data_IF_658391943921
#
_entry.id   IF_658391943921
#
_cell.length_a   1.000
_cell.length_b   1.000
_cell.length_c   1.000
_cell.angle_alpha   90.00
_cell.angle_beta   90.00
_cell.angle_gamma   90.00
#
_symmetry.space_group_name_H-M   'P 1'
#
loop_
_entity.id
_entity.type
_entity.pdbx_description
1 polymer ?
#
# COMPACT_ATOMS: atom_id res chain seq x y z
N UNK A 1 8.06 9.29 9.44
CA UNK A 1 6.72 10.54 9.72
C UNK A 1 6.26 10.93 7.98
N UNK A 2 7.31 11.25 7.03
CA UNK A 2 7.57 11.57 5.69
C UNK A 2 6.49 10.51 5.11
N UNK A 3 7.23 9.16 5.33
CA UNK A 3 6.51 7.56 4.90
C UNK A 3 5.38 7.52 4.88
N UNK A 4 4.77 7.90 6.03
CA UNK A 4 3.72 7.22 6.65
C UNK A 4 2.47 8.18 6.71
N UNK A 5 3.08 9.26 6.58
CA UNK A 5 1.88 10.60 5.34
C UNK A 5 2.04 10.18 4.62
N UNK A 6 2.92 9.58 3.58
CA UNK A 6 2.83 9.26 2.02
C UNK A 6 2.17 8.03 1.89
N UNK A 7 1.96 6.95 3.03
CA UNK A 7 1.24 5.98 2.74
C UNK A 7 -0.50 6.09 3.09
N UNK A 8 -0.09 7.40 4.11
CA UNK A 8 -1.55 7.44 4.59
C UNK A 8 -2.27 8.01 3.26
N UNK A 9 -1.52 9.32 3.00
CA UNK A 9 -2.05 9.33 1.45
C UNK A 9 -2.27 8.85 0.08
N UNK A 10 -1.40 7.65 0.53
CA UNK A 10 -1.69 6.67 -0.66
C UNK A 10 -2.81 5.36 -0.73
N UNK A 11 -3.01 5.46 0.58
CA UNK A 11 -4.37 4.44 1.02
C UNK A 11 -5.60 5.46 0.95
N UNK A 12 -5.72 6.60 1.12
CA UNK A 12 -6.75 7.76 0.86
C UNK A 12 -7.26 7.57 -0.75
N UNK A 13 -5.64 7.59 -1.45
CA UNK A 13 -5.86 8.04 -2.87
C UNK A 13 -6.27 6.57 -3.36
N UNK A 14 -6.23 5.12 -2.62
CA UNK A 14 -7.06 3.62 -3.30
C UNK A 14 -8.21 3.84 -2.65
N UNK A 15 -8.40 4.77 -1.83
CA UNK A 15 -9.78 4.59 -1.16
C UNK A 15 -10.65 5.20 -2.22
N UNK A 16 -10.30 6.87 -2.43
CA UNK A 16 -10.96 7.48 -3.46
C UNK A 16 -11.05 7.13 -5.11
N UNK A 17 -10.05 6.08 -5.24
CA UNK A 17 -9.78 5.50 -6.66
C UNK A 17 -11.31 4.48 -6.97
N UNK A 18 -11.78 4.00 -5.66
CA UNK A 18 -12.91 3.57 -4.97
C UNK A 18 -14.14 4.18 -5.44
N UNK A 19 -14.25 5.55 -4.88
CA UNK A 19 -15.44 6.49 -5.08
C UNK A 19 -15.08 7.22 -6.50
N UNK A 20 -14.08 7.01 -7.15
CA UNK A 20 -14.18 7.60 -8.32
C UNK A 20 -15.26 6.63 -9.39
N UNK A 21 -15.09 5.05 -9.19
CA UNK A 21 -15.96 4.21 -9.61
C UNK A 21 -17.38 3.77 -9.09
N UNK A 22 -17.89 5.33 -8.02
CA UNK A 22 -19.01 4.80 -7.36
C UNK A 22 -19.70 6.01 -8.25
N UNK A 23 -19.59 6.80 -9.44
CA UNK A 23 -20.32 7.33 -10.42
C UNK A 23 -20.60 7.17 -11.13
N UNK A 24 -19.96 5.30 -11.60
CA UNK A 24 -20.70 4.63 -12.67
C UNK A 24 -21.53 3.53 -11.91
N UNK A 25 -22.45 3.78 -11.57
CA UNK A 25 -23.70 2.57 -12.30
C UNK A 25 -24.07 1.56 -10.99
N UNK A 26 -25.18 1.48 -10.78
CA UNK A 26 -25.91 1.23 -9.40
C UNK A 26 -26.79 -0.96 -10.33
N UNK A 27 -25.23 -1.28 -10.98
CA UNK A 27 -25.86 -2.68 -12.05
C UNK A 27 -24.85 -3.44 -11.52
N UNK A 28 -23.66 -2.92 -10.59
CA UNK A 28 -22.42 -5.09 -10.47
C UNK A 28 -22.38 -5.12 -9.09
N UNK A 29 -22.70 -5.11 -8.01
CA UNK A 29 -22.18 -5.33 -6.62
C UNK A 29 -21.05 -6.63 -6.50
N UNK A 30 -21.65 -7.37 -7.32
CA UNK A 30 -20.77 -8.40 -7.48
C UNK A 30 -19.08 -8.27 -7.71
N UNK A 31 -18.73 -7.10 -8.57
CA UNK A 31 -17.42 -6.95 -9.34
C UNK A 31 -16.77 -6.18 -8.45
N UNK A 32 -18.17 -5.31 -7.18
CA UNK A 32 -17.13 -4.39 -6.22
C UNK A 32 -16.46 -5.23 -5.00
N UNK A 33 -17.53 -6.36 -4.91
CA UNK A 33 -16.43 -7.18 -3.66
C UNK A 33 -15.64 -7.83 -4.36
N UNK A 34 -15.66 -8.59 -5.20
CA UNK A 34 -13.95 -8.93 -5.97
C UNK A 34 -13.04 -8.13 -5.74
N UNK A 35 -12.89 -7.03 -6.10
CA UNK A 35 -12.31 -5.67 -5.82
C UNK A 35 -11.60 -5.13 -4.95
N UNK A 36 -12.38 -5.35 -3.83
CA UNK A 36 -12.48 -5.20 -2.45
C UNK A 36 -11.58 -6.73 -1.45
N UNK A 37 -11.96 -8.00 -1.76
CA UNK A 37 -11.11 -8.80 -1.67
C UNK A 37 -10.00 -9.13 -2.15
N UNK A 38 -9.60 -8.57 -3.54
CA UNK A 38 -8.30 -8.28 -4.67
C UNK A 38 -6.75 -7.71 -3.12
N UNK A 39 -7.53 -6.33 -2.57
CA UNK A 39 -6.56 -5.50 -2.37
C UNK A 39 -5.73 -6.25 -0.99
N UNK A 40 -6.86 -6.68 0.09
CA UNK A 40 -5.82 -7.49 0.90
C UNK A 40 -5.14 -9.06 0.52
N UNK A 41 -5.66 -9.68 -0.32
CA UNK A 41 -4.92 -10.48 -1.08
C UNK A 41 -3.56 -9.96 -1.91
N UNK A 42 -3.74 -8.94 -2.49
CA UNK A 42 -2.61 -8.40 -2.81
C UNK A 42 -1.34 -7.76 -1.76
N UNK A 43 -1.77 -7.32 -0.82
CA UNK A 43 -1.05 -6.84 0.33
C UNK A 43 -0.57 -8.26 1.25
N UNK A 44 -1.56 -9.12 1.40
CA UNK A 44 -0.42 -10.34 2.09
C UNK A 44 0.82 -11.08 0.73
N UNK A 45 0.42 -10.61 -0.17
CA UNK A 45 1.73 -11.25 -1.24
C UNK A 45 3.17 -10.39 -1.13
N UNK A 46 2.18 -8.99 -1.21
CA UNK A 46 3.03 -7.83 -1.14
C UNK A 46 4.52 -7.92 0.08
N UNK A 47 3.63 -8.26 1.18
CA UNK A 47 4.05 -7.93 2.45
C UNK A 47 5.21 -9.49 2.88
N UNK A 48 4.96 -10.60 1.61
CA UNK A 48 5.55 -11.62 1.85
C UNK A 48 7.14 -11.54 1.41
N UNK A 49 6.69 -10.83 -0.34
CA UNK A 49 7.58 -10.71 -0.93
C UNK A 49 8.88 -9.56 0.04
N UNK A 50 8.05 -7.92 0.20
CA UNK A 50 9.04 -7.07 0.42
C UNK A 50 9.46 -7.17 2.00
N UNK A 51 8.74 -8.67 2.63
CA UNK A 51 9.67 -8.86 4.11
C UNK A 51 11.30 -9.45 3.72
N UNK A 52 11.59 -10.73 3.38
CA UNK A 52 12.24 -11.31 2.30
C UNK A 52 13.16 -10.17 1.81
N UNK A 53 12.58 -9.41 0.94
CA UNK A 53 13.34 -8.43 0.05
C UNK A 53 14.30 -7.40 1.19
N UNK A 54 13.72 -7.10 2.58
CA UNK A 54 14.25 -5.88 3.25
C UNK A 54 15.21 -6.93 4.50
N UNK A 55 15.45 -8.09 4.44
CA UNK A 55 16.38 -9.18 5.00
C UNK A 55 17.77 -9.26 3.96
N UNK A 56 17.11 -9.50 2.73
CA UNK A 56 18.56 -9.27 1.71
C UNK A 56 19.30 -8.74 1.05
N UNK A 57 18.56 -7.28 0.72
CA UNK A 57 19.07 -5.89 0.11
C UNK A 57 19.13 -5.07 1.30
N UNK A 58 18.65 -4.98 1.94
CA UNK A 58 18.57 -4.29 3.29
C UNK A 58 17.58 -3.15 3.44
N UNK A 59 17.56 -2.83 4.55
CA UNK A 59 15.88 -1.77 4.88
C UNK A 59 15.20 -0.95 4.10
N UNK A 60 16.36 0.15 3.92
CA UNK A 60 16.77 1.34 3.34
C UNK A 60 16.59 1.23 1.59
N UNK A 61 17.33 0.19 1.13
CA UNK A 61 17.34 -0.10 -0.19
C UNK A 61 15.52 -0.68 -0.34
N UNK A 62 15.03 -1.33 0.35
CA UNK A 62 13.93 -2.22 -0.21
C UNK A 62 12.95 -0.90 0.05
N UNK A 63 12.57 -0.26 1.06
CA UNK A 63 11.83 1.17 1.20
C UNK A 63 11.66 2.07 -0.37
N UNK A 64 13.33 2.34 -1.02
CA UNK A 64 13.64 3.00 -2.18
C UNK A 64 12.82 2.16 -2.89
N UNK A 65 13.32 0.62 -2.84
CA UNK A 65 12.47 0.22 -4.26
C UNK A 65 10.51 -0.44 -4.19
N UNK A 66 10.02 0.06 -3.33
CA UNK A 66 8.31 -0.06 -2.56
C UNK A 66 7.90 1.52 -3.71
N UNK A 67 8.69 2.47 -3.81
CA UNK A 67 8.46 3.43 -4.27
C UNK A 67 8.25 3.36 -5.87
N UNK A 68 8.29 2.58 -6.80
CA UNK A 68 8.47 1.88 -7.75
C UNK A 68 7.44 1.69 -8.40
N UNK A 69 6.64 0.15 -7.31
CA UNK A 69 4.96 -0.24 -8.01
C UNK A 69 4.23 0.76 -7.31
N UNK A 70 4.91 1.62 -6.25
CA UNK A 70 3.61 2.90 -6.31
C UNK A 70 3.34 3.76 -7.29
N UNK A 71 4.61 4.27 -7.83
CA UNK A 71 4.63 5.17 -9.32
C UNK A 71 3.86 4.48 -10.45
N UNK A 72 3.90 3.12 -10.62
CA UNK A 72 3.15 2.12 -11.47
C UNK A 72 1.72 1.98 -11.10
N UNK A 73 1.69 1.64 -9.72
CA UNK A 73 0.16 1.80 -9.24
C UNK A 73 -0.62 2.98 -9.59
N UNK A 74 -0.23 4.24 -9.48
CA UNK A 74 -0.22 5.86 -9.59
C UNK A 74 -0.88 5.69 -11.47
N UNK A 75 0.20 5.46 -12.06
CA UNK A 75 0.22 5.56 -13.53
C UNK A 75 -1.05 4.69 -14.23
N UNK A 76 -1.06 3.27 -13.74
CA UNK A 76 -2.32 2.58 -14.16
C UNK A 76 -3.69 3.02 -13.84
N UNK A 77 -3.54 3.24 -12.60
CA UNK A 77 -5.48 3.93 -12.13
C UNK A 77 -5.58 5.46 -12.64
N UNK A 78 -4.28 6.24 -13.01
CA UNK A 78 -5.14 7.58 -14.63
C UNK A 78 -5.39 7.09 -15.59
N UNK A 79 -4.75 5.66 -16.44
CA UNK A 79 -5.37 5.19 -17.10
C UNK A 79 -6.39 4.70 -17.26
N UNK A 80 -6.98 3.92 -16.09
CA UNK A 80 -8.27 3.27 -15.67
C UNK A 80 -9.34 3.63 -16.08
N UNK A 81 -9.67 3.07 -17.62
CA UNK A 81 -10.99 3.55 -18.26
C UNK A 81 -11.94 1.94 -18.07
N UNK A 82 -11.49 1.05 -17.36
CA UNK A 82 -12.18 -0.06 -17.59
C UNK A 82 -11.83 -0.90 -16.69
N UNK A 83 -13.01 -1.91 -15.75
CA UNK A 83 -13.26 -2.61 -14.34
C UNK A 83 -11.50 -3.79 -14.93
N UNK A 84 -11.07 -4.11 -15.70
CA UNK A 84 -9.99 -5.36 -15.85
C UNK A 84 -8.82 -4.67 -15.32
N UNK A 85 -8.17 -2.85 -15.74
CA UNK A 85 -7.33 -2.13 -15.76
C UNK A 85 -7.56 -1.95 -13.80
N UNK A 86 -8.60 -1.40 -13.45
CA UNK A 86 -8.72 -1.75 -12.35
C UNK A 86 -8.34 -2.44 -11.03
N UNK A 87 -8.77 -3.82 -11.64
CA UNK A 87 -8.23 -4.70 -10.80
C UNK A 87 -6.73 -4.92 -10.87
N UNK A 88 -5.93 -4.91 -12.14
CA UNK A 88 -4.23 -5.33 -11.98
C UNK A 88 -4.49 -3.63 -11.01
N UNK A 89 -4.56 -2.45 -11.48
CA UNK A 89 -4.48 -1.45 -10.44
C UNK A 89 -4.20 -2.08 -8.89
N UNK A 90 -5.31 -2.80 -8.48
CA UNK A 90 -5.77 -3.04 -7.37
C UNK A 90 -4.32 -3.51 -6.64
N UNK A 91 -4.48 -5.06 -7.46
CA UNK A 91 -3.31 -5.67 -7.22
C UNK A 91 -1.81 -5.43 -6.76
N UNK A 92 -1.10 -4.50 -7.71
CA UNK A 92 -0.42 -3.59 -7.39
C UNK A 92 -0.10 -2.07 -6.77
N UNK A 93 -1.08 -1.93 -6.33
CA UNK A 93 -1.62 -0.95 -5.15
C UNK A 93 -1.25 -2.29 -3.57
N UNK A 94 -2.06 -3.00 -3.69
CA UNK A 94 -2.14 -3.69 -2.38
C UNK A 94 -0.58 -4.22 -1.95
N UNK A 95 0.16 -4.72 -2.95
CA UNK A 95 1.32 -4.90 -3.02
C UNK A 95 2.37 -4.03 -2.69
N UNK A 96 2.56 -2.85 -3.22
CA UNK A 96 3.03 -1.64 -3.10
C UNK A 96 3.26 -1.28 -1.34
N UNK A 97 1.26 -1.41 -0.55
CA UNK A 97 0.94 -0.63 0.66
C UNK A 97 1.56 -1.81 1.01
N UNK A 98 1.36 -3.25 0.64
CA UNK A 98 1.56 -4.47 2.23
C UNK A 98 3.16 -4.35 2.33
N UNK A 99 3.82 -3.66 1.35
CA UNK A 99 5.88 -3.62 1.72
C UNK A 99 5.86 -2.72 2.36
N UNK A 100 5.35 -1.50 2.06
CA UNK A 100 5.70 -0.25 3.19
C UNK A 100 5.10 -0.47 4.39
N UNK A 101 4.10 -1.25 4.53
CA UNK A 101 3.20 -1.46 5.90
C UNK A 101 4.15 -1.97 6.97
N UNK A 102 5.20 -3.22 6.19
CA UNK A 102 5.86 -4.16 7.13
C UNK A 102 7.51 -3.39 7.03
N UNK A 103 7.69 -3.09 6.10
CA UNK A 103 9.71 -2.86 6.06
C UNK A 103 9.61 -1.22 7.06
N UNK A 104 8.25 0.07 7.34
CA UNK A 104 8.42 1.23 7.26
C UNK A 104 8.83 0.79 9.32
N UNK A 105 8.20 0.09 10.25
CA UNK A 105 8.10 -0.26 11.46
C UNK A 105 9.30 -0.61 11.96
N UNK A 106 9.71 -1.83 10.70
CA UNK A 106 11.04 -2.35 11.21
C UNK A 106 12.19 -1.04 11.07
N UNK A 107 12.64 -0.47 10.10
CA UNK A 107 13.43 0.22 9.64
C UNK A 107 13.25 1.49 10.68
N UNK A 108 12.22 1.54 11.14
CA UNK A 108 11.56 3.39 12.74
C UNK A 108 12.23 2.46 13.36
N UNK A 109 12.09 1.18 13.58
CA UNK A 109 12.76 0.63 14.97
C UNK A 109 14.51 0.52 15.02
N UNK A 110 14.77 0.48 13.82
CA UNK A 110 16.57 0.30 14.12
C UNK A 110 16.86 1.94 14.12
N UNK A 111 16.20 2.84 13.52
CA UNK A 111 17.12 4.06 13.17
C UNK A 111 16.96 4.79 15.10
N UNK A 112 15.54 4.10 15.44
CA UNK A 112 15.15 5.09 16.73
C UNK A 112 15.84 4.49 17.73
N UNK A 113 16.55 5.51 18.34
CA UNK A 113 17.25 5.45 19.89
C UNK A 113 16.00 4.88 20.81
N UNK A 114 16.26 4.31 21.73
CA UNK A 114 15.86 3.32 22.60
C UNK A 114 14.55 3.95 23.46
N UNK A 115 14.72 5.00 23.75
CA UNK A 115 13.61 6.21 24.50
C UNK A 115 12.19 6.35 23.87
N UNK A 116 12.33 6.69 22.26
CA UNK A 116 11.08 6.97 21.77
C UNK A 116 10.33 5.57 21.07
N UNK A 117 11.04 4.45 21.29
CA UNK A 117 10.57 3.50 20.55
C UNK A 117 8.83 3.22 21.34
N UNK A 118 8.26 3.38 22.22
CA UNK A 118 7.10 3.48 22.50
C UNK A 118 6.17 4.72 21.82
N UNK A 119 6.90 5.75 21.70
CA UNK A 119 5.85 6.80 20.47
C UNK A 119 5.84 6.77 19.14
N UNK A 120 6.99 5.84 18.79
CA UNK A 120 6.80 5.45 17.72
C UNK A 120 6.02 4.40 17.28
N UNK A 121 5.86 3.02 17.87
CA UNK A 121 5.19 2.79 18.16
C UNK A 121 3.44 2.90 18.36
N UNK A 122 3.11 3.73 18.95
CA UNK A 122 1.84 4.44 19.47
C UNK A 122 1.39 5.24 17.56
N UNK A 123 2.46 5.60 17.20
CA UNK A 123 2.48 6.80 15.92
C UNK A 123 1.68 6.16 14.52
N UNK A 124 2.43 4.73 15.04
CA UNK A 124 2.00 4.16 13.69
C UNK A 124 0.42 3.13 14.12
N UNK A 125 0.14 2.60 15.14
CA UNK A 125 -0.92 2.35 15.25
C UNK A 125 -2.02 3.40 15.13
N UNK A 126 -2.14 4.89 15.50
CA UNK A 126 -2.71 5.35 14.96
C UNK A 126 -3.34 5.89 13.66
N UNK A 127 -1.73 5.61 12.13
CA UNK A 127 -2.10 5.80 11.18
C UNK A 127 -2.76 4.37 10.09
N UNK A 128 -2.92 3.69 10.64
CA UNK A 128 -3.32 2.46 10.20
C UNK A 128 -5.34 2.30 10.47
#
# INVERSE_FOLDING_TARGET
>A
CMLMILSSASTLWIVVGIQMLEKITFLDIYYVNILNALLPAGIVAGTIIFSVAAELIGRKLTLLSISIPYAIAFTVFQFAKSIHVACIGRVIAGIAVGGSHVVLPIYIAEVAKPSSRGALGSMMTIGS
#
